data_IF_374126368800
#
_entry.id   IF_374126368800
#
_cell.length_a   1.000
_cell.length_b   1.000
_cell.length_c   1.000
_cell.angle_alpha   90.00
_cell.angle_beta   90.00
_cell.angle_gamma   90.00
#
_symmetry.space_group_name_H-M   'P 1'
#
loop_
_entity.id
_entity.type
_entity.pdbx_description
1 polymer ?
#
# COMPACT_ATOMS: atom_id res chain seq x y z
N UNK A 1 14.75 -35.63 32.42
CA UNK A 1 15.16 -36.64 33.50
C UNK A 1 13.52 -36.63 33.58
N UNK A 2 12.39 -37.50 33.70
CA UNK A 2 10.88 -38.26 33.78
C UNK A 2 10.06 -37.07 32.69
N UNK A 3 10.28 -37.12 31.63
CA UNK A 3 9.83 -36.70 30.34
C UNK A 3 9.66 -37.83 29.84
N UNK A 4 8.29 -38.84 29.50
CA UNK A 4 7.88 -39.95 28.70
C UNK A 4 8.23 -39.35 27.43
N UNK A 5 7.60 -38.07 26.71
CA UNK A 5 7.03 -37.55 25.52
C UNK A 5 7.64 -36.41 25.51
N UNK A 6 7.80 -36.06 23.95
CA UNK A 6 7.97 -34.29 23.95
C UNK A 6 6.93 -34.12 22.34
N UNK A 7 6.38 -33.11 22.53
CA UNK A 7 5.29 -32.76 20.96
C UNK A 7 5.77 -31.38 21.08
N UNK A 8 6.29 -31.38 19.52
CA UNK A 8 6.91 -29.99 18.90
C UNK A 8 5.54 -29.55 18.45
N UNK A 9 4.77 -28.56 18.03
CA UNK A 9 4.19 -28.15 17.18
C UNK A 9 4.24 -26.87 16.69
N UNK A 10 4.27 -27.10 15.32
CA UNK A 10 4.26 -26.07 14.67
C UNK A 10 3.36 -25.16 13.85
N UNK A 11 2.99 -23.93 14.03
CA UNK A 11 1.78 -23.14 13.71
C UNK A 11 1.84 -22.18 12.98
N UNK A 12 0.99 -22.30 11.39
CA UNK A 12 1.38 -21.06 10.44
C UNK A 12 0.06 -20.03 10.92
N UNK A 13 0.19 -18.62 11.08
CA UNK A 13 -0.81 -17.59 11.41
C UNK A 13 -0.79 -16.45 10.16
N UNK A 14 -1.55 -16.25 9.23
CA UNK A 14 -1.76 -15.34 8.12
C UNK A 14 -2.55 -14.33 8.82
N UNK A 15 -1.49 -12.79 9.17
CA UNK A 15 -1.94 -11.92 9.92
C UNK A 15 -2.14 -10.74 8.87
N UNK A 16 -3.67 -10.20 9.03
CA UNK A 16 -4.18 -9.25 8.37
C UNK A 16 -4.02 -7.82 8.65
N UNK A 17 -3.89 -6.87 7.47
CA UNK A 17 -3.19 -5.82 7.60
C UNK A 17 -4.20 -4.99 8.93
N UNK A 18 -3.26 -4.10 9.59
CA UNK A 18 -3.98 -2.74 10.61
C UNK A 18 -3.53 -1.91 10.51
N UNK A 19 -3.90 -1.34 11.30
CA UNK A 19 -3.55 0.10 11.57
C UNK A 19 -2.35 0.36 12.17
N UNK A 20 -1.14 1.15 11.53
CA UNK A 20 0.50 1.13 12.40
C UNK A 20 0.81 0.10 11.35
N UNK A 21 0.79 -1.13 10.79
CA UNK A 21 1.57 -1.40 9.31
C UNK A 21 2.14 -1.07 8.48
N UNK A 22 3.46 -1.39 8.27
CA UNK A 22 4.60 -0.50 6.86
C UNK A 22 3.90 -1.43 5.31
N UNK A 23 3.70 -0.58 4.70
CA UNK A 23 3.99 -1.13 3.67
C UNK A 23 4.67 -0.16 2.50
N UNK A 24 4.84 -1.22 1.50
CA UNK A 24 6.04 -0.08 0.21
C UNK A 24 5.47 -0.52 -1.15
N UNK A 25 5.72 -0.03 -2.21
CA UNK A 25 6.00 -0.24 -3.49
C UNK A 25 7.57 -0.74 -3.84
N UNK A 26 7.44 -0.52 -5.05
CA UNK A 26 8.84 -0.93 -5.65
C UNK A 26 9.80 0.54 -6.09
N UNK A 27 9.63 1.63 -5.55
CA UNK A 27 9.56 3.00 -6.16
C UNK A 27 10.75 3.70 -4.94
N UNK A 28 10.93 2.79 -3.60
CA UNK A 28 11.35 3.72 -2.83
C UNK A 28 10.17 3.99 -1.79
N UNK A 29 8.81 4.10 -2.25
CA UNK A 29 7.45 4.78 -1.82
C UNK A 29 7.20 3.69 -0.52
N UNK A 30 7.48 4.41 0.57
CA UNK A 30 7.01 3.69 1.90
C UNK A 30 6.23 4.41 2.58
N UNK A 31 4.81 4.01 3.75
CA UNK A 31 4.19 4.01 4.19
C UNK A 31 3.94 3.35 5.04
N UNK A 32 3.09 3.95 6.21
CA UNK A 32 2.45 2.97 7.55
C UNK A 32 0.65 3.50 6.75
N UNK A 33 0.39 2.16 7.89
CA UNK A 33 -1.40 2.03 7.49
C UNK A 33 -1.95 2.75 8.35
N UNK A 34 -2.87 3.87 8.26
CA UNK A 34 -3.20 4.85 9.23
C UNK A 34 -4.83 4.82 9.32
N UNK A 35 -5.43 4.23 8.52
CA UNK A 35 -7.00 3.61 8.36
C UNK A 35 -7.17 2.87 8.03
N UNK A 36 -8.25 1.54 7.95
CA UNK A 36 -8.65 0.52 7.34
C UNK A 36 -10.22 1.13 7.36
N UNK A 37 -11.22 0.98 6.50
CA UNK A 37 -12.41 1.13 6.09
C UNK A 37 -12.86 0.00 5.37
N UNK A 38 -14.20 -0.04 6.05
CA UNK A 38 -15.19 -0.92 5.23
C UNK A 38 -14.86 -0.78 3.98
N UNK A 39 -15.39 -1.81 2.96
CA UNK A 39 -15.83 -1.66 1.76
C UNK A 39 -16.67 -0.95 1.08
N UNK A 40 -17.98 -0.36 1.42
CA UNK A 40 -18.92 0.50 1.33
C UNK A 40 -18.39 1.70 1.63
N UNK A 41 -17.52 2.03 2.29
CA UNK A 41 -16.46 3.84 2.64
C UNK A 41 -15.75 4.24 1.78
N UNK A 42 -15.49 3.02 1.02
CA UNK A 42 -14.30 3.14 0.30
C UNK A 42 -14.81 4.12 -1.19
N UNK A 43 -14.00 4.69 -2.06
CA UNK A 43 -14.40 5.30 -3.16
C UNK A 43 -14.18 4.56 -4.53
N UNK A 44 -15.22 4.56 -5.48
CA UNK A 44 -15.48 3.87 -6.17
C UNK A 44 -16.01 3.97 -7.78
N UNK A 45 -15.73 3.22 -8.92
CA UNK A 45 -15.17 3.78 -10.00
C UNK A 45 -16.88 3.45 -10.00
N UNK A 46 -17.09 3.71 -11.66
CA UNK A 46 -18.14 4.38 -12.33
C UNK A 46 -18.43 3.03 -12.53
N UNK A 47 -18.40 2.12 -12.64
CA UNK A 47 -19.29 0.56 -12.61
C UNK A 47 -19.21 -0.06 -11.35
N UNK A 48 -19.13 0.86 -10.42
CA UNK A 48 -19.01 0.62 -8.97
C UNK A 48 -18.17 -0.55 -8.50
N UNK A 49 -16.72 -0.98 -8.73
CA UNK A 49 -15.81 -1.24 -8.44
C UNK A 49 -15.17 -0.64 -7.16
N UNK A 50 -14.60 -0.70 -5.51
CA UNK A 50 -14.20 -0.20 -5.22
C UNK A 50 -12.60 0.04 -4.93
N UNK A 51 -12.16 0.83 -4.35
CA UNK A 51 -10.75 1.13 -4.49
C UNK A 51 -10.25 0.19 -3.64
N UNK A 52 -9.06 -0.76 -3.32
CA UNK A 52 -8.56 -1.13 -2.22
C UNK A 52 -7.59 -0.71 -1.44
N UNK A 53 -6.85 0.46 -1.69
CA UNK A 53 -5.98 1.61 -1.11
C UNK A 53 -6.34 2.43 -1.69
N UNK A 54 -6.00 3.71 -1.08
CA UNK A 54 -5.66 5.19 -1.37
C UNK A 54 -4.61 5.60 -0.46
N UNK A 55 -3.78 6.23 -1.74
CA UNK A 55 -2.00 7.21 -1.21
C UNK A 55 -2.61 8.42 -0.79
N UNK A 56 -1.52 9.00 -0.18
CA UNK A 56 -1.48 10.71 -0.22
C UNK A 56 0.11 11.12 -1.63
N UNK A 57 -0.62 11.52 -2.49
CA UNK A 57 -0.36 11.98 -3.17
C UNK A 57 1.23 12.95 -2.90
N UNK A 58 0.89 13.86 -1.98
CA UNK A 58 2.29 14.42 -1.36
C UNK A 58 3.49 13.78 -1.07
N UNK A 59 3.17 12.40 -1.03
CA UNK A 59 4.82 11.60 -0.85
C UNK A 59 5.59 11.78 -2.28
N UNK A 60 5.31 12.13 -3.38
CA UNK A 60 5.49 12.02 -4.66
C UNK A 60 6.50 13.22 -4.84
N UNK A 61 6.41 14.33 -4.68
CA UNK A 61 6.97 15.93 -5.20
C UNK A 61 8.23 15.57 -5.00
N UNK A 62 8.62 15.97 -3.63
CA UNK A 62 9.41 15.70 -2.81
C UNK A 62 10.87 14.54 -2.68
N UNK A 63 10.63 13.55 -3.29
CA UNK A 63 10.75 12.43 -3.11
C UNK A 63 11.62 12.10 -4.45
N UNK A 64 11.13 12.80 -5.77
CA UNK A 64 11.69 12.41 -7.17
C UNK A 64 11.31 10.59 -7.27
N UNK A 65 10.57 10.05 -7.21
CA UNK A 65 10.03 8.70 -7.06
C UNK A 65 8.46 8.28 -8.09
N UNK A 66 9.07 9.17 -9.34
CA UNK A 66 7.77 9.39 -10.17
C UNK A 66 7.40 8.19 -11.32
N UNK A 67 8.39 7.14 -10.80
CA UNK A 67 8.33 6.00 -11.49
C UNK A 67 6.80 5.36 -10.86
N UNK A 68 6.44 5.28 -9.86
CA UNK A 68 5.13 4.89 -9.24
C UNK A 68 4.24 5.26 -9.80
N UNK A 69 3.88 6.97 -10.34
CA UNK A 69 2.98 7.44 -11.36
C UNK A 69 2.90 6.66 -12.50
N UNK A 70 4.09 6.45 -13.04
CA UNK A 70 4.21 5.63 -14.57
C UNK A 70 3.69 4.42 -14.49
N UNK A 71 4.07 3.65 -13.25
CA UNK A 71 3.59 2.15 -12.84
C UNK A 71 2.23 2.42 -12.88
N UNK A 72 1.48 3.04 -12.28
CA UNK A 72 0.03 3.23 -11.87
C UNK A 72 -0.97 3.33 -13.78
N UNK A 73 0.05 4.00 -14.16
CA UNK A 73 -0.95 4.56 -15.70
C UNK A 73 -0.48 2.95 -16.32
N UNK A 74 0.13 2.89 -16.53
CA UNK A 74 0.79 1.27 -17.64
C UNK A 74 -0.06 0.36 -16.97
N UNK A 75 -0.15 -0.10 -15.59
CA UNK A 75 -0.86 -0.93 -14.88
C UNK A 75 -2.35 -1.32 -15.31
N UNK A 76 -3.18 0.40 -15.54
CA UNK A 76 -4.32 0.41 -15.37
C UNK A 76 -4.23 -0.24 -17.21
N UNK A 77 -3.60 -0.05 -17.87
CA UNK A 77 -3.99 -0.16 -19.32
C UNK A 77 -3.66 -1.87 -19.75
N UNK A 78 -2.98 -2.27 -18.60
CA UNK A 78 -2.43 -4.05 -18.76
C UNK A 78 -3.56 -4.58 -17.91
N UNK A 79 -4.26 -4.50 -17.40
CA UNK A 79 -5.46 -4.63 -16.44
C UNK A 79 -6.77 -4.79 -17.27
N UNK A 80 -6.53 -3.44 -17.90
CA UNK A 80 -8.11 -3.24 -18.84
C UNK A 80 -7.80 -4.27 -20.28
N UNK A 81 -6.50 -4.56 -20.54
CA UNK A 81 -6.23 -5.30 -21.66
C UNK A 81 -6.13 -7.08 -21.27
N UNK A 82 -5.54 -6.94 -20.15
CA UNK A 82 -5.21 -8.68 -19.60
C UNK A 82 -3.95 -8.81 -19.93
N UNK A 83 -2.85 -7.96 -20.13
CA UNK A 83 -1.07 -8.37 -20.31
C UNK A 83 -0.71 -8.12 -19.01
N UNK A 84 0.70 -9.06 -19.19
CA UNK A 84 1.90 -8.80 -18.16
C UNK A 84 2.93 -7.80 -18.96
N UNK A 85 3.13 -6.78 -18.65
CA UNK A 85 3.79 -5.76 -19.15
C UNK A 85 5.38 -5.66 -18.26
N UNK A 86 6.44 -5.89 -19.00
CA UNK A 86 7.43 -6.01 -18.25
C UNK A 86 8.47 -4.71 -18.74
N UNK A 87 9.25 -4.00 -18.12
CA UNK A 87 10.03 -3.24 -18.31
C UNK A 87 11.22 -2.38 -17.66
N UNK A 88 12.40 -3.33 -18.44
CA UNK A 88 13.60 -3.12 -17.88
C UNK A 88 14.02 -1.87 -18.18
N UNK A 89 14.86 -1.73 -17.20
CA UNK A 89 16.04 -0.30 -16.62
C UNK A 89 16.47 0.15 -18.23
N UNK A 90 16.93 -0.49 -18.85
CA UNK A 90 17.59 0.19 -20.12
C UNK A 90 16.48 0.29 -21.50
N UNK A 91 15.93 -0.71 -21.33
CA UNK A 91 14.60 -1.41 -22.48
C UNK A 91 13.34 -0.81 -21.78
N UNK A 92 12.94 0.71 -21.40
CA UNK A 92 11.98 0.96 -20.90
C UNK A 92 10.87 0.94 -22.06
N UNK A 93 9.62 1.70 -21.33
CA UNK A 93 8.41 2.34 -21.99
C UNK A 93 8.59 4.18 -21.81
N UNK A 94 8.58 5.00 -22.94
CA UNK A 94 8.36 6.00 -23.23
C UNK A 94 6.90 6.82 -23.05
N UNK A 95 7.00 7.55 -21.81
CA UNK A 95 5.51 8.49 -22.06
C UNK A 95 4.30 8.30 -22.86
N UNK A 96 4.77 8.59 -24.34
CA UNK A 96 4.10 8.09 -25.27
C UNK A 96 3.57 6.87 -25.50
N UNK A 97 4.23 5.78 -25.05
CA UNK A 97 4.05 4.19 -25.18
C UNK A 97 2.68 4.54 -24.21
N UNK A 98 3.45 5.00 -23.36
CA UNK A 98 2.09 4.44 -22.25
C UNK A 98 1.01 5.23 -22.35
N UNK A 99 0.73 5.74 -22.91
CA UNK A 99 -0.58 7.23 -23.53
C UNK A 99 -1.47 6.73 -24.73
N UNK A 100 -0.47 5.80 -25.44
CA UNK A 100 -0.91 5.15 -26.70
C UNK A 100 -1.91 4.15 -26.04
N UNK A 101 -0.61 3.31 -25.10
CA UNK A 101 -1.37 2.20 -24.50
C UNK A 101 -2.46 2.34 -24.07
N UNK A 102 -2.98 3.28 -22.93
CA UNK A 102 -4.16 3.58 -22.40
C UNK A 102 -5.30 4.47 -23.34
N UNK A 103 -4.94 4.39 -24.15
CA UNK A 103 -5.55 5.06 -25.66
C UNK A 103 -6.28 3.21 -25.92
N UNK A 104 -5.70 2.34 -25.90
CA UNK A 104 -5.87 1.25 -26.77
C UNK A 104 -6.66 0.36 -26.08
N UNK A 105 -6.06 0.64 -24.79
CA UNK A 105 -7.21 0.15 -23.56
C UNK A 105 -8.50 0.51 -23.32
N UNK A 106 -8.75 2.16 -23.55
CA UNK A 106 -9.85 2.42 -23.13
C UNK A 106 -10.93 2.33 -24.73
N UNK A 107 -10.20 1.92 -26.12
CA UNK A 107 -10.79 1.53 -27.40
C UNK A 107 -11.37 -0.09 -26.84
N UNK A 108 -10.33 -0.98 -26.62
CA UNK A 108 -11.18 -2.02 -25.82
C UNK A 108 -12.12 -2.26 -25.60
N UNK A 109 -11.80 -1.34 -24.07
CA UNK A 109 -12.93 -1.87 -22.90
C UNK A 109 -13.97 -0.88 -23.84
N UNK A 110 -14.48 0.15 -23.96
CA UNK A 110 -15.56 0.72 -24.14
C UNK A 110 -16.09 0.93 -25.50
N UNK A 111 -15.34 0.33 -26.88
CA UNK A 111 -16.24 0.02 -27.98
C UNK A 111 -16.77 -0.99 -28.15
N UNK A 112 -17.60 -1.37 -29.70
CA UNK A 112 -17.48 -2.48 -29.32
C UNK A 112 -16.77 -3.15 -30.04
N UNK A 113 -17.06 -4.77 -30.45
CA UNK A 113 -15.65 -5.57 -31.12
C UNK A 113 -15.09 -4.99 -32.41
N UNK A 114 -16.34 -4.89 -33.18
CA UNK A 114 -16.00 -5.18 -34.75
C UNK A 114 -15.63 -3.71 -34.49
N UNK A 115 -15.82 -2.42 -34.16
CA UNK A 115 -15.50 -1.31 -34.65
C UNK A 115 -13.93 -1.33 -33.95
N UNK A 116 -13.56 -2.19 -32.88
CA UNK A 116 -12.20 -1.90 -32.20
C UNK A 116 -11.66 -2.88 -33.27
N UNK A 117 -11.99 -3.80 -33.84
CA UNK A 117 -11.38 -4.60 -34.81
C UNK A 117 -11.22 -3.67 -36.05
N UNK A 118 -12.32 -3.45 -36.48
CA UNK A 118 -11.99 -2.29 -37.69
C UNK A 118 -10.66 -1.42 -37.67
N UNK A 119 -10.67 -0.78 -36.47
CA UNK A 119 -9.67 0.48 -35.60
C UNK A 119 -8.12 0.08 -36.10
N UNK A 120 -8.05 -1.80 -35.27
CA UNK A 120 -7.00 -1.90 -34.74
C UNK A 120 -5.75 -2.73 -35.70
N UNK A 121 -6.68 -3.60 -36.32
CA UNK A 121 -6.18 -4.30 -37.62
C UNK A 121 -5.36 -4.18 -37.76
N UNK A 122 -4.65 -2.88 -38.59
CA UNK A 122 -3.52 -2.79 -39.31
C UNK A 122 -2.34 -2.65 -38.69
N UNK A 123 -2.99 -2.17 -37.32
CA UNK A 123 -1.86 -1.24 -36.62
C UNK A 123 -1.30 -2.29 -35.01
N UNK A 124 -1.71 -3.48 -34.88
CA UNK A 124 -1.40 -4.56 -34.09
C UNK A 124 -1.22 -5.61 -34.80
N UNK A 125 -0.04 -5.99 -33.86
CA UNK A 125 0.57 -7.58 -34.73
C UNK A 125 -1.05 -8.79 -34.76
N UNK A 126 -0.85 -9.52 -35.40
CA UNK A 126 -2.10 -10.94 -35.41
C UNK A 126 -2.44 -11.53 -34.30
N UNK A 127 -0.71 -11.66 -33.98
CA UNK A 127 -1.06 -12.59 -32.41
C UNK A 127 -1.32 -11.94 -31.02
N UNK A 128 -1.20 -10.46 -31.41
CA UNK A 128 -2.27 -9.65 -29.92
C UNK A 128 -3.35 -9.57 -30.36
N UNK A 129 -3.95 -9.68 -31.62
CA UNK A 129 -5.31 -8.93 -32.26
C UNK A 129 -6.09 -10.68 -31.40
N UNK A 130 -5.35 -12.05 -31.84
CA UNK A 130 -5.54 -13.45 -31.18
C UNK A 130 -6.26 -13.23 -30.05
N UNK A 131 -5.07 -12.72 -29.34
CA UNK A 131 -4.99 -12.89 -27.74
C UNK A 131 -6.29 -12.11 -27.19
N UNK A 132 -6.73 -10.90 -27.44
CA UNK A 132 -7.53 -9.75 -27.35
C UNK A 132 -8.93 -10.50 -27.64
N UNK A 133 -9.06 -10.89 -28.76
CA UNK A 133 -10.51 -12.31 -28.84
C UNK A 133 -10.72 -13.01 -28.09
N UNK A 134 -9.67 -13.86 -27.70
CA UNK A 134 -9.55 -14.93 -27.40
C UNK A 134 -10.22 -14.33 -25.15
N UNK A 135 -9.51 -13.54 -24.62
CA UNK A 135 -9.43 -12.81 -23.49
C UNK A 135 -10.98 -11.75 -23.70
N UNK A 136 -12.33 -12.23 -23.89
CA UNK A 136 -13.22 -10.72 -23.97
C UNK A 136 -13.57 -11.04 -22.68
N UNK A 137 -13.45 -11.63 -21.96
CA UNK A 137 -13.89 -11.27 -20.51
C UNK A 137 -13.46 -10.46 -19.95
N UNK A 138 -12.03 -9.73 -19.92
CA UNK A 138 -11.29 -8.61 -19.40
C UNK A 138 -12.28 -7.27 -19.68
N UNK A 139 -12.28 -7.25 -20.98
CA UNK A 139 -13.15 -6.24 -21.58
C UNK A 139 -14.47 -6.05 -20.56
N UNK A 140 -15.31 -6.64 -19.45
CA UNK A 140 -16.56 -6.94 -19.33
C UNK A 140 -16.22 -6.29 -17.57
N UNK A 141 -15.24 -6.86 -17.36
CA UNK A 141 -14.72 -5.79 -16.06
C UNK A 141 -14.45 -4.45 -15.50
N UNK A 142 -14.10 -4.32 -16.95
CA UNK A 142 -14.46 -2.68 -17.40
C UNK A 142 -15.05 -1.76 -17.97
N UNK A 143 -15.44 -2.48 -17.87
CA UNK A 143 -16.88 -1.72 -19.15
C UNK A 143 -17.65 -0.42 -18.45
N UNK A 144 -17.68 -0.06 -19.06
CA UNK A 144 -18.03 1.46 -18.66
C UNK A 144 -17.66 2.60 -18.04
N UNK A 145 -16.25 1.97 -17.62
CA UNK A 145 -14.81 2.47 -17.11
C UNK A 145 -14.38 3.76 -18.36
N UNK A 146 -14.22 5.18 -18.13
CA UNK A 146 -13.42 5.32 -19.37
C UNK A 146 -12.16 6.11 -18.77
N UNK A 147 -10.92 5.44 -19.48
CA UNK A 147 -9.99 5.65 -19.53
C UNK A 147 -9.12 6.65 -20.52
N UNK A 148 -9.16 7.53 -19.64
CA UNK A 148 -8.08 8.44 -20.42
C UNK A 148 -6.67 8.82 -20.52
N UNK A 149 -6.01 9.22 -21.32
CA UNK A 149 -4.64 9.39 -21.75
C UNK A 149 -4.07 9.82 -20.30
N UNK A 150 -4.65 10.67 -19.58
CA UNK A 150 -3.91 11.20 -17.88
C UNK A 150 -4.35 10.43 -16.67
N UNK A 151 -4.80 9.14 -17.49
CA UNK A 151 -4.88 7.65 -16.56
C UNK A 151 -5.79 8.23 -15.44
N UNK A 152 -6.65 9.69 -15.18
CA UNK A 152 -7.64 9.75 -14.35
C UNK A 152 -9.04 9.36 -14.60
N UNK A 153 -9.74 9.30 -13.58
CA UNK A 153 -11.29 9.09 -13.51
C UNK A 153 -11.75 9.10 -12.30
N UNK A 154 -13.27 10.08 -13.12
CA UNK A 154 -14.33 10.33 -11.67
C UNK A 154 -14.65 9.12 -11.15
N UNK A 155 -14.10 9.72 -9.42
CA UNK A 155 -14.40 8.24 -8.58
C UNK A 155 -15.91 9.30 -7.66
N UNK A 156 -16.83 8.30 -7.00
CA UNK A 156 -17.59 8.60 -6.07
C UNK A 156 -17.32 8.02 -4.90
N UNK A 157 -17.90 9.29 -3.64
CA UNK A 157 -17.60 8.41 -2.93
C UNK A 157 -18.60 7.62 -2.04
N UNK A 158 -17.60 6.78 -1.31
CA UNK A 158 -18.62 5.60 -0.45
C UNK A 158 -19.18 5.75 -0.17
N UNK A 159 -19.14 7.04 1.10
CA UNK A 159 -20.42 7.23 1.90
C UNK A 159 -21.61 8.36 1.43
N UNK A 160 -21.32 8.62 0.26
CA UNK A 160 -22.24 9.80 0.04
C UNK A 160 -22.95 9.41 -1.56
N UNK A 161 -22.16 8.72 -2.20
CA UNK A 161 -22.75 8.54 -3.52
C UNK A 161 -22.15 9.60 -4.59
N UNK A 162 -21.71 10.73 -4.11
CA UNK A 162 -21.41 11.95 -5.04
C UNK A 162 -20.29 11.88 -5.78
N UNK A 163 -20.11 12.32 -7.07
CA UNK A 163 -18.87 12.70 -7.66
C UNK A 163 -17.31 13.47 -6.68
N UNK A 164 -16.46 13.25 -6.57
CA UNK A 164 -15.94 14.24 -5.99
C UNK A 164 -14.94 15.01 -7.26
N UNK A 165 -14.89 16.41 -6.92
CA UNK A 165 -14.92 17.51 -7.74
C UNK A 165 -14.15 17.24 -8.84
N UNK A 166 -12.71 16.91 -8.38
CA UNK A 166 -11.40 16.36 -9.74
C UNK A 166 -11.40 14.78 -9.69
N UNK A 167 -11.04 15.12 -11.25
CA UNK A 167 -10.42 13.28 -11.36
C UNK A 167 -9.92 12.62 -10.31
N UNK A 168 -9.49 11.38 -10.57
CA UNK A 168 -8.48 10.97 -9.92
C UNK A 168 -7.62 9.72 -10.40
N UNK A 169 -6.23 10.06 -10.58
CA UNK A 169 -5.40 8.79 -10.97
C UNK A 169 -5.71 7.46 -10.22
N UNK A 170 -5.82 6.77 -10.78
CA UNK A 170 -6.02 5.50 -10.33
C UNK A 170 -4.79 4.39 -11.57
N UNK A 171 -5.05 2.65 -10.94
CA UNK A 171 -4.35 1.81 -11.57
C UNK A 171 -4.16 1.01 -10.52
N UNK A 172 -3.08 -0.13 -11.04
CA UNK A 172 -3.09 -0.93 -10.00
C UNK A 172 -1.36 -1.35 -9.42
N UNK A 173 -0.86 -1.26 -8.39
CA UNK A 173 0.47 -0.80 -7.94
C UNK A 173 1.03 -2.34 -7.28
N UNK A 174 2.36 -2.70 -7.81
CA UNK A 174 2.65 -3.79 -6.45
C UNK A 174 2.80 -3.23 -5.38
N UNK A 175 2.16 -3.77 -4.60
CA UNK A 175 2.47 -3.36 -3.41
C UNK A 175 2.43 -4.33 -2.08
N UNK A 176 3.85 -4.18 -1.24
CA UNK A 176 4.34 -4.93 -0.52
C UNK A 176 3.71 -4.55 0.89
N UNK A 177 3.29 -5.52 1.53
CA UNK A 177 3.41 -5.70 2.90
C UNK A 177 4.66 -5.80 3.91
N UNK A 178 5.46 -5.29 4.36
CA UNK A 178 6.75 -5.37 5.09
C UNK A 178 6.62 -5.67 6.12
N UNK A 179 7.70 -6.65 6.92
CA UNK A 179 7.77 -7.50 8.08
C UNK A 179 7.61 -6.55 9.65
N UNK A 180 7.10 -5.17 8.84
CA UNK A 180 7.39 -4.45 9.97
C UNK A 180 5.84 -3.74 10.79
N UNK A 181 5.65 -4.92 11.51
CA UNK A 181 4.02 -5.01 12.22
C UNK A 181 4.08 -4.62 13.20
N UNK A 182 2.54 -3.71 13.43
CA UNK A 182 2.73 -2.80 14.77
C UNK A 182 2.81 -3.80 15.95
N UNK A 183 2.17 -4.93 15.96
CA UNK A 183 1.93 -5.69 17.11
C UNK A 183 3.34 -6.78 17.43
N UNK A 184 4.22 -6.41 16.80
CA UNK A 184 5.61 -6.79 17.17
C UNK A 184 6.29 -5.75 17.54
N UNK A 185 5.81 -4.67 17.70
CA UNK A 185 6.64 -3.77 18.20
C UNK A 185 5.76 -2.94 18.87
N UNK A 186 4.97 -2.62 19.29
CA UNK A 186 4.26 -2.51 20.67
C UNK A 186 4.31 -3.27 21.57
N UNK A 187 4.72 -1.99 23.00
CA UNK A 187 5.20 -2.87 24.05
C UNK A 187 4.93 -1.62 25.38
N UNK A 188 4.39 -2.19 26.11
CA UNK A 188 4.37 -1.44 27.47
C UNK A 188 4.75 -2.06 28.57
N UNK A 189 4.95 -1.28 29.80
CA UNK A 189 5.51 -2.43 30.72
C UNK A 189 4.98 -1.34 32.31
N UNK A 190 4.01 -1.98 32.89
CA UNK A 190 4.47 -1.68 34.34
C UNK A 190 5.29 -1.89 35.29
N UNK A 191 5.30 -3.20 35.70
CA UNK A 191 6.38 -3.82 36.71
C UNK A 191 6.62 -5.83 35.74
N UNK A 192 8.17 -5.59 35.84
CA UNK A 192 8.45 -7.11 34.99
C UNK A 192 9.97 -7.27 35.56
N UNK A 193 10.03 -8.19 35.00
CA UNK A 193 11.44 -8.81 35.24
C UNK A 193 13.01 -7.77 34.84
N UNK A 194 13.90 -8.28 35.92
CA UNK A 194 14.92 -6.96 36.20
C UNK A 194 16.68 -7.44 35.61
N UNK A 195 17.48 -7.04 35.45
CA UNK A 195 18.53 -7.73 35.56
C UNK A 195 19.34 -8.47 36.63
N UNK A 196 19.99 -9.50 36.83
CA UNK A 196 20.80 -10.08 38.23
C UNK A 196 21.77 -9.86 38.58
N UNK A 197 22.21 -8.81 37.40
CA UNK A 197 23.87 -7.99 38.23
C UNK A 197 23.39 -6.61 38.39
N UNK A 198 22.66 -5.87 37.36
CA UNK A 198 22.27 -4.57 37.90
C UNK A 198 21.44 -4.04 38.54
N UNK A 199 20.38 -4.93 38.70
CA UNK A 199 18.81 -5.15 39.15
C UNK A 199 17.96 -3.62 38.54
N UNK A 200 18.52 -3.28 37.67
CA UNK A 200 17.53 -2.57 36.68
C UNK A 200 16.69 -3.60 36.09
N UNK A 201 15.12 -2.84 35.06
CA UNK A 201 14.87 -3.65 34.45
C UNK A 201 15.13 -3.93 32.98
N UNK A 202 15.02 -4.94 32.40
CA UNK A 202 15.34 -5.51 31.28
C UNK A 202 15.11 -4.65 30.17
N UNK A 203 15.54 -4.53 28.81
CA UNK A 203 15.30 -3.72 27.75
C UNK A 203 14.81 -5.01 26.79
N UNK A 204 13.48 -4.13 25.65
CA UNK A 204 13.25 -5.17 25.10
C UNK A 204 12.24 -5.65 25.05
N UNK A 205 10.75 -5.99 23.64
CA UNK A 205 10.04 -6.46 24.06
C UNK A 205 9.44 -7.78 24.59
N UNK A 206 10.54 -8.75 23.63
CA UNK A 206 10.92 -10.38 23.42
C UNK A 206 11.47 -10.43 25.82
N UNK A 207 11.64 -9.44 26.11
CA UNK A 207 11.92 -9.95 27.51
C UNK A 207 10.94 -9.17 28.73
N UNK A 208 10.04 -8.78 28.06
CA UNK A 208 9.06 -7.76 29.00
C UNK A 208 9.81 -6.70 29.19
N UNK A 209 10.84 -6.02 28.91
CA UNK A 209 11.48 -4.80 29.34
C UNK A 209 10.86 -3.37 29.63
N UNK A 210 11.47 -2.47 30.01
CA UNK A 210 10.92 -1.09 30.25
C UNK A 210 12.01 -0.54 29.64
N UNK A 211 11.45 1.32 29.04
CA UNK A 211 12.33 2.28 28.51
C UNK A 211 13.21 2.74 29.21
N UNK A 212 14.44 2.82 28.83
CA UNK A 212 15.21 3.70 29.44
C UNK A 212 15.05 4.91 29.22
N UNK A 213 14.98 5.61 30.36
CA UNK A 213 14.75 7.36 30.35
C UNK A 213 16.51 7.44 30.60
N UNK A 214 17.34 8.17 29.38
CA UNK A 214 18.81 8.49 29.48
C UNK A 214 19.05 10.24 30.08
N UNK A 215 20.11 10.38 29.77
CA UNK A 215 20.19 12.10 30.11
C UNK A 215 19.85 12.72 29.34
N UNK A 216 19.47 12.52 27.72
CA UNK A 216 18.91 13.56 27.05
C UNK A 216 17.44 13.56 27.16
N UNK A 217 16.89 12.52 27.75
CA UNK A 217 15.60 13.17 28.27
C UNK A 217 15.33 13.64 29.33
N UNK A 218 16.00 13.55 30.18
CA UNK A 218 16.17 14.14 31.69
C UNK A 218 16.07 15.72 31.09
N UNK A 219 17.07 16.01 30.17
CA UNK A 219 17.36 17.55 29.41
C UNK A 219 16.13 17.96 29.06
N UNK A 220 15.43 16.65 28.04
CA UNK A 220 14.28 17.61 27.49
C UNK A 220 12.89 18.22 28.49
N UNK A 221 12.82 17.17 29.56
CA UNK A 221 12.21 17.44 30.55
C UNK A 221 12.83 19.31 31.45
N UNK A 222 13.95 19.47 31.61
CA UNK A 222 14.64 20.21 32.28
C UNK A 222 14.07 21.57 31.06
N UNK A 223 14.34 21.45 30.11
CA UNK A 223 13.80 22.83 29.12
C UNK A 223 12.40 22.77 29.05
N UNK A 224 11.93 21.60 29.20
CA UNK A 224 10.23 22.30 29.00
C UNK A 224 9.93 22.81 30.39
N UNK A 225 10.85 22.64 31.46
CA UNK A 225 10.45 22.98 32.99
C UNK A 225 9.57 22.21 33.85
N UNK A 226 9.38 20.77 32.99
CA UNK A 226 8.61 20.35 33.49
C UNK A 226 8.98 19.39 34.87
N UNK A 227 9.46 20.27 36.00
CA UNK A 227 10.11 19.69 37.24
C UNK A 227 9.27 18.62 37.85
N UNK A 228 8.02 18.67 38.15
CA UNK A 228 7.11 17.83 38.81
C UNK A 228 7.13 16.10 38.28
N UNK A 229 7.00 16.51 36.64
CA UNK A 229 7.06 15.33 35.59
C UNK A 229 8.39 14.64 36.05
N UNK A 230 9.50 14.87 36.04
CA UNK A 230 10.92 14.71 36.03
C UNK A 230 11.11 14.02 37.57
N UNK A 231 10.55 14.95 38.67
CA UNK A 231 10.46 14.61 40.18
C UNK A 231 9.50 13.09 40.36
N UNK A 232 8.53 12.80 39.66
CA UNK A 232 7.58 11.93 39.68
C UNK A 232 8.70 10.68 39.18
N UNK A 233 9.43 10.34 38.24
CA UNK A 233 10.15 9.14 37.21
C UNK A 233 11.17 8.92 38.09
N UNK A 234 12.14 10.32 38.59
CA UNK A 234 12.89 9.93 39.39
C UNK A 234 13.03 8.96 40.65
N UNK A 235 11.70 9.32 41.29
CA UNK A 235 11.34 9.12 42.76
C UNK A 235 10.58 7.98 42.56
N UNK A 236 9.18 8.43 42.53
CA UNK A 236 7.95 7.20 42.63
C UNK A 236 7.75 6.09 41.60
N UNK A 237 8.15 6.50 40.46
CA UNK A 237 8.09 5.60 39.65
C UNK A 237 9.87 4.98 38.89
N UNK A 238 10.59 5.35 40.25
CA UNK A 238 11.60 4.28 39.78
C UNK A 238 11.90 3.58 40.61
N UNK A 239 12.28 2.27 40.15
CA UNK A 239 12.59 1.28 40.60
C UNK A 239 14.12 1.21 41.33
#
# INVERSE_FOLDING_TARGET
PGVNQAVRIYIAQKRKISVGDKMAGRHGNKGVVSRVLPVEDMPFLPNGRPLDIVLNPLGVPSRMNIGQVLEIHLSLAAKALGFNIATPVFDGADENDIMDTLDLANDYVNLSWEEFEAKYKEELLPEVMEYLSDNREHRNLWKGVPISRDGKVRLRDGRTGEYFDSPVTIGHMHYLKLHHLVDDKIHARSTGPYSLVTQQPLGGKAQFGGQRFGEMEVWALEAYGASYTLQEILTVKSD
#
